data_IF_780841368019
#
_entry.id   IF_780841368019
#
_cell.length_a   1.000
_cell.length_b   1.000
_cell.length_c   1.000
_cell.angle_alpha   90.00
_cell.angle_beta   90.00
_cell.angle_gamma   90.00
#
_symmetry.space_group_name_H-M   'P 1'
#
loop_
_entity.id
_entity.type
_entity.pdbx_description
1 polymer ?
#
# COMPACT_ATOMS: atom_id res chain seq x y z
N UNK A 1 -11.84 -4.32 -18.60
CA UNK A 1 -11.73 -3.17 -19.30
C UNK A 1 -10.57 -3.22 -18.86
N UNK A 2 -9.98 -2.78 -19.91
CA UNK A 2 -8.39 -3.22 -20.13
C UNK A 2 -7.94 -1.68 -19.14
N UNK A 3 -6.91 -1.91 -18.17
CA UNK A 3 -6.32 -1.15 -17.00
C UNK A 3 -5.72 -0.04 -17.74
N UNK A 4 -5.82 1.43 -17.48
CA UNK A 4 -5.10 2.42 -18.70
C UNK A 4 -3.61 2.73 -17.51
N UNK A 5 -2.45 2.56 -18.15
CA UNK A 5 -1.09 3.11 -17.80
C UNK A 5 -0.92 4.52 -17.82
N UNK A 6 0.34 4.30 -16.79
CA UNK A 6 0.11 6.19 -16.83
C UNK A 6 0.89 6.58 -18.05
N UNK A 7 0.77 7.83 -18.94
CA UNK A 7 2.08 8.66 -19.65
C UNK A 7 3.05 8.72 -19.34
N UNK A 8 3.73 8.91 -20.28
CA UNK A 8 5.07 9.69 -19.94
C UNK A 8 5.11 10.81 -19.15
N UNK A 9 4.18 11.63 -19.51
CA UNK A 9 3.84 12.69 -18.68
C UNK A 9 3.40 12.76 -17.01
N UNK A 10 2.23 11.80 -17.03
CA UNK A 10 2.16 11.70 -15.72
C UNK A 10 3.05 10.49 -14.83
N UNK A 11 3.82 10.19 -15.46
CA UNK A 11 4.95 9.12 -14.83
C UNK A 11 6.37 10.41 -14.39
N UNK A 12 6.52 11.43 -15.10
CA UNK A 12 7.26 12.32 -14.78
C UNK A 12 6.46 13.31 -13.48
N UNK A 13 5.82 13.62 -13.02
CA UNK A 13 4.78 14.28 -12.42
C UNK A 13 4.68 13.36 -10.93
N UNK A 14 6.08 13.17 -10.85
CA UNK A 14 5.95 12.43 -8.81
C UNK A 14 4.96 12.86 -8.16
N UNK A 15 4.01 12.41 -7.55
CA UNK A 15 3.08 12.54 -6.34
C UNK A 15 3.24 11.58 -5.18
N UNK A 16 3.07 12.08 -4.18
CA UNK A 16 2.89 11.20 -2.77
C UNK A 16 1.88 10.39 -3.36
N UNK A 17 1.60 9.22 -2.37
CA UNK A 17 0.46 8.63 -2.54
C UNK A 17 -0.50 8.97 -0.99
N UNK A 18 -0.03 9.86 -0.08
CA UNK A 18 -0.36 10.32 0.98
C UNK A 18 -1.10 11.70 0.56
N UNK A 19 -0.75 12.21 -0.73
CA UNK A 19 -1.70 13.25 -1.39
C UNK A 19 -3.09 13.12 -1.34
N UNK A 20 -3.12 12.08 -2.39
CA UNK A 20 -4.64 11.39 -2.54
C UNK A 20 -5.60 11.52 -1.28
N UNK A 21 -5.49 11.40 -0.52
CA UNK A 21 -5.97 10.99 0.93
C UNK A 21 -6.88 12.05 1.40
N UNK A 22 -7.24 13.41 1.76
CA UNK A 22 -7.40 14.92 1.56
C UNK A 22 -8.29 15.38 0.37
N UNK A 23 -7.51 15.31 -0.49
CA UNK A 23 -8.07 15.28 -2.16
C UNK A 23 -9.74 14.20 -2.36
N UNK A 24 -9.42 13.39 -2.11
CA UNK A 24 -10.45 12.54 -2.44
C UNK A 24 -11.27 12.08 -1.12
N UNK A 25 -11.04 12.56 0.09
CA UNK A 25 -12.44 12.68 0.98
C UNK A 25 -13.05 13.80 0.68
N UNK A 26 -12.35 14.67 0.25
CA UNK A 26 -13.61 16.00 -0.63
C UNK A 26 -14.36 15.46 -1.32
N UNK A 27 -13.69 15.13 -2.75
CA UNK A 27 -14.89 14.55 -3.10
C UNK A 27 -15.70 13.48 -3.18
N UNK A 28 -14.90 12.66 -2.19
CA UNK A 28 -16.43 11.74 -1.91
C UNK A 28 -17.17 12.23 -0.93
N UNK A 29 -17.31 13.47 -0.08
CA UNK A 29 -18.13 14.06 0.26
C UNK A 29 -19.22 14.68 -0.58
N UNK A 30 -18.11 15.67 -1.39
CA UNK A 30 -19.14 16.36 -2.52
C UNK A 30 -20.02 15.44 -3.31
N UNK A 31 -19.76 14.09 -3.36
CA UNK A 31 -20.95 12.74 -4.29
C UNK A 31 -21.90 12.65 -3.03
N UNK A 32 -21.82 12.99 -1.54
CA UNK A 32 -22.45 13.02 -0.58
C UNK A 32 -22.78 11.72 0.28
N UNK A 33 -21.38 11.15 0.44
CA UNK A 33 -20.71 10.18 1.26
C UNK A 33 -20.88 10.48 2.90
N UNK A 34 -20.95 9.97 3.97
CA UNK A 34 -21.04 10.60 5.08
C UNK A 34 -19.76 10.34 5.82
N UNK A 35 -18.95 10.98 5.10
CA UNK A 35 -17.48 10.53 5.40
C UNK A 35 -17.18 12.16 6.83
N UNK A 36 -16.35 10.69 7.39
CA UNK A 36 -15.64 11.71 8.56
C UNK A 36 -14.31 11.63 8.90
N UNK A 37 -13.48 12.28 9.37
CA UNK A 37 -12.07 11.82 9.73
C UNK A 37 -11.75 12.12 10.89
N UNK A 38 -11.05 10.76 12.05
CA UNK A 38 -10.26 11.00 12.57
C UNK A 38 -8.92 11.45 12.66
N UNK A 39 -7.95 12.30 13.25
CA UNK A 39 -7.15 12.63 12.93
C UNK A 39 -5.81 12.31 14.66
N UNK A 40 -5.33 11.77 15.04
CA UNK A 40 -4.15 12.10 16.47
C UNK A 40 -2.66 13.49 15.98
N UNK A 41 -3.51 14.82 15.75
CA UNK A 41 -2.17 15.49 15.71
C UNK A 41 -1.40 15.54 14.45
N UNK A 42 -1.54 14.94 13.41
CA UNK A 42 -1.07 14.87 12.21
C UNK A 42 -1.71 15.28 10.61
N UNK A 43 -2.31 16.31 10.99
CA UNK A 43 -3.43 16.50 9.92
C UNK A 43 -2.67 17.03 8.42
N UNK A 44 -1.63 18.09 8.65
CA UNK A 44 -0.74 18.56 8.00
C UNK A 44 -0.16 17.29 7.44
N UNK A 45 0.11 16.03 7.67
CA UNK A 45 1.16 15.50 6.97
C UNK A 45 0.28 14.55 6.35
N UNK A 46 -0.56 14.09 7.47
CA UNK A 46 -1.52 13.18 6.73
C UNK A 46 -2.57 13.51 5.56
N UNK A 47 -2.68 14.89 5.23
CA UNK A 47 -3.36 15.88 4.67
C UNK A 47 -4.63 15.56 4.53
N UNK A 48 -5.11 15.09 6.18
CA UNK A 48 -7.14 14.87 6.67
C UNK A 48 -7.13 16.65 6.91
N UNK A 49 -6.43 17.25 7.18
CA UNK A 49 -6.40 18.81 7.81
C UNK A 49 -7.40 19.64 6.03
N UNK A 50 -7.12 18.98 5.11
CA UNK A 50 -7.52 19.42 3.75
C UNK A 50 -9.36 19.53 4.01
N UNK A 51 -9.77 18.25 4.23
CA UNK A 51 -11.34 18.70 5.00
C UNK A 51 -11.67 19.16 5.82
N UNK A 52 -11.10 19.31 7.15
CA UNK A 52 -11.73 20.60 8.01
C UNK A 52 -11.75 22.04 7.47
N UNK A 53 -10.72 22.26 6.15
CA UNK A 53 -10.27 23.45 5.74
C UNK A 53 -11.36 23.86 4.89
N UNK A 54 -12.43 22.77 4.41
CA UNK A 54 -13.52 23.14 3.71
C UNK A 54 -14.43 23.54 4.38
N UNK A 55 -15.20 24.90 4.70
CA UNK A 55 -16.08 25.52 5.49
C UNK A 55 -17.38 24.59 5.77
N UNK A 56 -17.92 23.95 4.58
CA UNK A 56 -19.07 22.85 4.39
C UNK A 56 -18.65 21.37 4.92
N UNK A 57 -17.69 21.24 5.91
CA UNK A 57 -17.06 20.09 6.46
C UNK A 57 -16.27 20.15 7.58
N UNK A 58 -16.45 21.32 7.98
CA UNK A 58 -15.24 21.79 9.15
C UNK A 58 -15.65 20.70 10.18
N UNK A 59 -16.75 20.11 10.14
CA UNK A 59 -17.77 19.83 11.47
C UNK A 59 -17.05 18.29 11.35
N UNK A 60 -16.44 17.77 9.87
CA UNK A 60 -16.53 16.36 10.02
C UNK A 60 -14.95 15.60 10.06
N UNK A 61 -14.05 16.37 10.53
CA UNK A 61 -12.37 16.58 11.04
C UNK A 61 -12.29 16.73 12.29
N UNK A 62 -12.40 15.30 13.31
CA UNK A 62 -11.90 15.33 14.34
C UNK A 62 -10.57 15.06 14.91
N UNK A 63 -9.77 16.44 15.64
CA UNK A 63 -8.51 15.83 16.02
C UNK A 63 -8.69 15.11 17.83
N UNK A 64 -7.77 14.40 17.71
CA UNK A 64 -7.81 13.71 19.26
C UNK A 64 -6.78 14.39 20.26
N UNK A 65 -5.94 14.82 19.49
CA UNK A 65 -4.40 14.63 19.97
C UNK A 65 -3.55 14.08 19.45
N UNK A 66 -2.42 14.03 20.47
CA UNK A 66 -1.70 12.78 20.09
C UNK A 66 -2.11 11.34 21.09
N UNK A 67 -3.17 10.64 20.67
CA UNK A 67 -3.34 9.40 21.29
C UNK A 67 -4.02 8.35 20.37
N UNK A 68 -3.76 7.62 19.51
CA UNK A 68 -4.05 6.73 18.08
C UNK A 68 -4.95 5.59 18.64
N UNK A 69 -5.11 5.18 19.54
CA UNK A 69 -5.95 4.38 20.38
C UNK A 69 -6.85 4.99 20.61
N UNK A 70 -7.15 6.18 21.26
CA UNK A 70 -8.80 6.68 21.00
C UNK A 70 -9.19 7.45 19.57
N UNK A 71 -8.10 7.80 18.84
CA UNK A 71 -8.66 8.05 17.64
C UNK A 71 -9.63 6.41 16.55
N UNK A 72 -8.56 5.26 17.50
CA UNK A 72 -9.69 4.44 16.37
C UNK A 72 -11.03 3.95 17.27
N UNK A 73 -10.61 4.15 18.60
CA UNK A 73 -12.03 4.05 19.53
C UNK A 73 -13.20 5.30 18.86
N UNK A 74 -12.78 6.30 18.78
CA UNK A 74 -13.48 7.35 18.20
C UNK A 74 -14.12 7.44 17.22
N UNK A 75 -13.36 6.56 16.04
CA UNK A 75 -13.88 6.27 14.83
C UNK A 75 -14.54 4.93 14.47
N UNK A 76 -14.50 4.48 15.66
CA UNK A 76 -15.51 3.16 15.65
C UNK A 76 -16.72 3.56 16.22
N UNK A 77 -16.87 4.58 17.47
CA UNK A 77 -18.17 5.07 17.39
C UNK A 77 -18.76 5.98 16.51
N UNK A 78 -17.56 6.60 15.90
CA UNK A 78 -18.61 7.43 14.88
C UNK A 78 -19.26 6.37 13.26
N UNK A 79 -18.37 5.21 13.18
CA UNK A 79 -18.85 4.21 11.97
C UNK A 79 -20.33 3.90 12.32
N UNK A 80 -20.74 3.50 13.88
CA UNK A 80 -21.99 3.19 14.93
C UNK A 80 -22.99 3.84 14.35
N UNK A 81 -22.83 5.54 14.36
CA UNK A 81 -23.65 6.39 14.32
C UNK A 81 -24.34 6.34 12.50
N UNK A 82 -22.96 6.24 11.51
CA UNK A 82 -23.97 6.12 9.90
C UNK A 82 -22.83 6.40 9.55
N UNK A 83 -21.60 6.74 9.94
CA UNK A 83 -20.48 7.64 9.29
C UNK A 83 -19.86 6.72 8.87
N UNK A 84 -18.88 7.00 7.30
CA UNK A 84 -17.56 6.00 6.99
C UNK A 84 -16.39 7.36 7.53
N UNK A 85 -15.75 6.13 8.73
CA UNK A 85 -14.41 6.71 9.64
C UNK A 85 -13.42 6.80 8.88
N UNK A 86 -12.89 7.68 8.61
CA UNK A 86 -11.04 7.92 8.05
C UNK A 86 -10.26 8.14 9.04
N UNK A 87 -9.51 6.92 9.58
CA UNK A 87 -8.39 7.36 10.70
C UNK A 87 -6.93 7.88 9.59
N UNK A 88 -6.32 8.74 10.74
CA UNK A 88 -5.00 9.90 10.46
C UNK A 88 -4.14 9.56 11.07
N UNK A 89 -3.33 9.08 11.10
CA UNK A 89 -1.59 9.12 11.84
C UNK A 89 -0.60 8.27 11.06
N UNK A 90 0.47 8.44 11.59
CA UNK A 90 1.72 7.46 10.65
C UNK A 90 1.57 5.86 11.24
N UNK A 91 2.02 4.79 9.96
CA UNK A 91 1.69 3.94 9.95
C UNK A 91 1.72 3.51 11.58
N UNK A 92 3.73 3.49 11.91
CA UNK A 92 4.42 3.18 13.50
C UNK A 92 3.01 3.40 14.54
N UNK A 93 2.48 4.53 14.64
CA UNK A 93 1.40 4.83 15.57
C UNK A 93 0.04 4.45 15.40
N UNK A 94 -0.69 4.87 14.23
CA UNK A 94 -1.82 4.35 13.55
C UNK A 94 -2.17 2.93 13.54
N UNK A 95 -1.09 2.09 12.67
CA UNK A 95 -1.08 0.84 13.18
C UNK A 95 -0.52 0.35 14.84
N UNK A 96 1.04 0.48 14.93
CA UNK A 96 1.50 -0.25 15.93
C UNK A 96 1.06 0.16 17.05
N UNK A 97 0.79 1.48 17.19
CA UNK A 97 0.19 1.81 18.99
C UNK A 97 -1.38 1.09 18.83
N UNK A 98 -2.05 1.43 17.95
CA UNK A 98 -3.29 0.96 17.99
C UNK A 98 -3.90 -0.14 17.57
N UNK A 99 -2.95 -1.39 17.58
CA UNK A 99 -3.34 -1.88 17.26
C UNK A 99 -4.12 -3.15 18.17
N UNK A 100 -4.39 -3.34 19.37
CA UNK A 100 -5.50 -3.88 20.28
C UNK A 100 -6.99 -2.99 20.00
N UNK A 101 -6.87 -1.78 19.90
CA UNK A 101 -7.91 -1.03 19.14
C UNK A 101 -8.37 -1.89 17.95
N UNK A 102 -7.65 -1.72 17.30
CA UNK A 102 -7.96 -2.00 15.72
C UNK A 102 -8.47 -3.47 15.83
N UNK A 103 -7.66 -4.75 16.70
CA UNK A 103 -8.14 -5.65 16.49
C UNK A 103 -9.41 -6.20 17.03
N UNK A 104 -10.17 -5.81 18.17
CA UNK A 104 -11.29 -6.13 19.07
C UNK A 104 -11.82 -5.15 18.67
N UNK A 105 -12.01 -3.76 18.63
CA UNK A 105 -12.78 -2.96 18.36
C UNK A 105 -13.67 -2.74 17.06
N UNK A 106 -12.43 -3.03 16.33
CA UNK A 106 -13.10 -2.86 14.94
C UNK A 106 -13.01 -4.65 14.25
N UNK A 107 -11.63 -4.86 13.93
CA UNK A 107 -11.94 -6.10 12.96
C UNK A 107 -13.13 -7.20 13.70
N UNK A 108 -13.08 -7.32 14.78
CA UNK A 108 -13.67 -8.31 15.67
C UNK A 108 -15.12 -8.23 15.23
N UNK A 109 -15.15 -6.64 15.14
CA UNK A 109 -16.90 -6.13 15.23
C UNK A 109 -16.95 -5.93 13.83
N UNK A 110 -16.55 -5.87 12.47
CA UNK A 110 -16.51 -5.55 11.69
C UNK A 110 -16.76 -4.23 11.44
N UNK A 111 -16.30 -3.32 11.87
CA UNK A 111 -17.07 -1.95 12.11
C UNK A 111 -16.72 -1.35 10.73
N UNK A 112 -17.29 -0.22 10.16
CA UNK A 112 -16.93 0.22 9.01
C UNK A 112 -16.14 1.62 9.01
N UNK A 113 -14.54 1.20 9.70
CA UNK A 113 -13.63 1.99 10.03
C UNK A 113 -12.50 1.87 8.96
N UNK A 114 -11.50 2.81 8.60
CA UNK A 114 -11.28 3.15 7.33
C UNK A 114 -9.88 3.76 7.97
N UNK A 115 -8.77 2.38 7.67
CA UNK A 115 -7.81 2.69 8.67
C UNK A 115 -6.32 3.48 7.12
N UNK A 116 -5.81 4.31 7.38
CA UNK A 116 -5.17 5.48 6.25
C UNK A 116 -4.38 5.70 6.55
N UNK A 117 -3.41 4.63 7.37
CA UNK A 117 -2.04 5.77 8.03
C UNK A 117 -1.39 6.02 6.47
N UNK A 118 -0.42 7.05 6.86
CA UNK A 118 0.86 7.81 6.09
C UNK A 118 1.96 7.26 6.60
N UNK A 119 2.94 7.82 6.04
CA UNK A 119 4.48 7.70 6.31
C UNK A 119 4.81 6.07 6.48
N UNK A 120 4.51 5.39 5.82
CA UNK A 120 4.48 3.74 5.74
C UNK A 120 5.31 3.28 4.90
N UNK A 121 6.57 2.44 5.46
CA UNK A 121 7.82 2.14 4.27
C UNK A 121 8.93 2.63 5.32
N UNK A 122 10.08 2.82 4.23
CA UNK A 122 11.39 3.95 4.19
C UNK A 122 10.65 5.11 3.63
N UNK A 123 9.86 5.08 2.88
CA UNK A 123 8.99 5.91 2.33
C UNK A 123 9.13 7.60 3.16
N UNK A 124 9.32 7.34 4.33
CA UNK A 124 8.96 8.11 5.29
C UNK A 124 10.51 9.26 5.60
N UNK A 125 11.50 8.47 5.06
CA UNK A 125 13.12 9.68 4.79
C UNK A 125 13.64 9.74 5.97
N UNK A 126 13.70 11.14 6.11
CA UNK A 126 14.68 11.54 6.87
C UNK A 126 14.16 10.98 8.36
N UNK A 127 13.65 11.24 8.83
CA UNK A 127 12.46 10.97 10.01
C UNK A 127 13.41 9.22 10.86
N UNK A 128 13.34 8.82 10.06
CA UNK A 128 14.37 7.11 10.26
C UNK A 128 13.63 6.69 10.69
N UNK A 129 14.38 5.50 11.11
CA UNK A 129 13.64 4.15 12.00
C UNK A 129 12.79 4.15 12.55
N UNK A 130 12.27 5.02 13.81
CA UNK A 130 11.27 5.27 14.69
C UNK A 130 10.04 5.61 13.90
N UNK A 131 9.76 6.28 13.10
CA UNK A 131 8.32 6.34 11.92
C UNK A 131 8.31 5.41 11.07
N UNK A 132 10.03 4.55 10.07
CA UNK A 132 9.74 3.70 9.24
C UNK A 132 9.16 2.48 9.85
N UNK A 133 7.77 2.21 9.70
CA UNK A 133 6.62 0.85 9.83
C UNK A 133 7.09 0.00 8.72
N UNK A 134 7.72 -0.76 8.90
CA UNK A 134 8.19 -1.87 8.18
C UNK A 134 7.00 -3.54 8.47
N UNK A 135 6.12 -3.10 9.61
CA UNK A 135 5.38 -4.52 9.59
C UNK A 135 4.13 -4.17 10.17
N UNK A 136 3.60 -3.24 9.15
CA UNK A 136 1.94 -3.04 9.38
C UNK A 136 1.40 -4.03 8.81
N UNK A 137 1.96 -4.49 7.03
CA UNK A 137 1.09 -5.51 6.79
C UNK A 137 0.96 -6.85 7.27
N UNK A 138 1.88 -7.16 7.79
CA UNK A 138 2.43 -8.02 8.35
C UNK A 138 1.23 -8.45 9.93
N UNK A 139 1.71 -7.11 10.63
CA UNK A 139 0.25 -7.16 11.94
C UNK A 139 -1.20 -7.29 11.18
N UNK A 140 -1.48 -6.56 10.14
CA UNK A 140 -2.83 -6.29 9.48
C UNK A 140 -3.54 -7.86 9.02
N UNK A 141 -2.62 -9.03 8.34
CA UNK A 141 -2.65 -9.77 7.48
C UNK A 141 -3.66 -10.57 8.54
N UNK A 142 -3.11 -10.92 9.62
CA UNK A 142 -3.23 -11.80 10.72
C UNK A 142 -4.33 -11.32 11.19
N UNK A 143 -5.21 -10.51 11.14
CA UNK A 143 -6.91 -9.60 11.06
C UNK A 143 -7.63 -10.64 10.30
N UNK A 144 -8.98 -11.19 10.63
CA UNK A 144 -9.46 -11.26 10.15
C UNK A 144 -10.28 -9.80 9.89
N UNK A 145 -11.44 -10.33 8.96
CA UNK A 145 -12.54 -8.96 8.20
C UNK A 145 -11.67 -7.94 7.32
N UNK A 146 -10.55 -7.50 8.04
CA UNK A 146 -9.52 -6.27 6.89
C UNK A 146 -9.65 -6.28 5.75
N UNK A 147 -9.54 -6.00 5.01
CA UNK A 147 -9.55 -5.10 3.79
C UNK A 147 -7.67 -4.75 3.69
N UNK A 148 -6.90 -5.35 3.13
CA UNK A 148 -5.44 -4.24 2.68
C UNK A 148 -5.12 -4.14 1.32
N UNK A 149 -4.88 -2.85 0.98
CA UNK A 149 -4.52 -2.22 -0.16
C UNK A 149 -3.47 -1.50 -0.26
N UNK A 150 -2.25 -1.92 -0.99
CA UNK A 150 -1.09 -1.31 -0.84
C UNK A 150 -1.20 -0.21 -2.43
N UNK A 151 -1.19 0.95 -2.76
CA UNK A 151 -1.13 0.95 -3.52
C UNK A 151 -0.17 1.74 -4.32
N UNK A 152 0.10 1.85 -5.67
CA UNK A 152 1.43 1.91 -6.10
C UNK A 152 1.90 3.86 -6.31
N UNK A 153 0.80 3.94 -6.63
CA UNK A 153 1.06 5.64 -7.28
C UNK A 153 -0.27 6.81 -6.35
N UNK A 154 -0.27 7.60 -7.14
CA UNK A 154 -1.36 8.98 -6.48
C UNK A 154 -2.15 8.41 -7.26
N UNK A 155 -2.45 7.86 -8.34
CA UNK A 155 -3.96 6.95 -9.18
C UNK A 155 -3.90 6.25 -8.45
N UNK A 156 -3.76 4.90 -8.10
CA UNK A 156 -3.69 4.12 -7.63
C UNK A 156 -4.76 4.40 -5.93
N UNK A 157 -3.83 5.32 -5.23
CA UNK A 157 -3.97 5.96 -3.76
C UNK A 157 -5.71 6.41 -4.12
N UNK A 158 -5.85 7.20 -5.22
CA UNK A 158 -7.42 7.67 -5.10
C UNK A 158 -8.10 6.48 -5.25
N UNK A 159 -8.01 5.67 -6.22
CA UNK A 159 -8.73 4.26 -6.43
C UNK A 159 -8.84 3.00 -4.96
N UNK A 160 -7.90 3.27 -4.52
CA UNK A 160 -8.16 2.60 -3.50
C UNK A 160 -8.65 3.13 -2.00
N UNK A 161 -8.40 4.97 -2.08
CA UNK A 161 -9.51 5.41 -0.67
C UNK A 161 -11.40 5.33 -1.61
N UNK A 162 -11.11 5.34 -2.71
CA UNK A 162 -12.73 5.41 -3.26
C UNK A 162 -13.43 3.97 -2.97
N UNK A 163 -12.76 3.04 -3.63
CA UNK A 163 -13.08 1.77 -3.36
C UNK A 163 -13.40 1.34 -1.42
N UNK A 164 -12.43 1.86 -0.25
CA UNK A 164 -12.44 1.84 0.66
C UNK A 164 -13.49 2.58 1.48
N UNK A 165 -13.78 3.88 0.59
CA UNK A 165 -15.39 4.31 1.05
C UNK A 165 -16.60 3.71 0.92
N UNK A 166 -16.42 3.20 -0.45
CA UNK A 166 -17.68 2.21 -0.79
C UNK A 166 -17.61 0.54 -0.13
N UNK A 167 -16.78 0.14 0.14
CA UNK A 167 -17.04 -1.24 0.74
C UNK A 167 -17.61 -1.41 2.20
N UNK A 168 -18.52 -2.19 2.54
CA UNK A 168 -18.50 -2.05 4.07
C UNK A 168 -17.62 -3.02 5.15
N UNK A 169 -17.21 -2.24 6.05
CA UNK A 169 -16.68 -2.79 7.37
C UNK A 169 -15.04 -2.46 6.92
N UNK A 170 -13.90 -2.83 7.55
CA UNK A 170 -13.25 -2.35 7.86
C UNK A 170 -11.79 -2.49 6.51
N UNK A 171 -11.32 -1.84 6.34
CA UNK A 171 -9.69 -1.36 5.31
C UNK A 171 -8.74 -1.08 6.00
N UNK A 172 -7.87 -0.93 5.18
CA UNK A 172 -6.35 -0.60 5.42
C UNK A 172 -6.15 -0.01 4.27
N UNK A 173 -5.67 1.15 3.77
CA UNK A 173 -4.76 1.57 2.52
C UNK A 173 -3.61 2.34 3.09
N UNK A 174 -2.53 1.54 2.81
CA UNK A 174 -0.74 1.46 2.99
C UNK A 174 -0.68 3.14 2.36
N UNK A 175 -0.55 4.05 2.62
CA UNK A 175 -0.04 5.43 2.34
C UNK A 175 1.61 5.61 2.49
N UNK A 176 2.26 6.15 1.72
CA UNK A 176 3.52 6.63 1.80
C UNK A 176 4.23 8.48 1.44
N UNK A 177 5.05 9.02 2.13
CA UNK A 177 5.42 10.39 2.19
C UNK A 177 5.98 10.94 1.01
N UNK A 178 7.38 9.82 0.65
CA UNK A 178 7.65 10.18 -1.00
C UNK A 178 6.87 10.41 -1.81
N UNK A 179 7.63 11.53 -2.82
CA UNK A 179 6.48 11.33 -4.22
C UNK A 179 7.04 10.25 -5.14
N UNK A 180 6.43 9.45 -5.52
CA UNK A 180 6.75 7.96 -6.83
C UNK A 180 6.11 8.74 -7.97
N UNK A 181 6.91 8.38 -9.17
CA UNK A 181 6.55 8.09 -10.80
C UNK A 181 4.97 7.22 -10.41
N UNK A 182 4.02 7.99 -11.59
CA UNK A 182 3.03 7.53 -11.96
C UNK A 182 3.16 6.06 -12.55
N UNK A 183 2.07 5.03 -12.33
CA UNK A 183 2.14 3.99 -12.41
C UNK A 183 0.48 4.16 -13.54
N UNK A 184 -0.15 4.48 -12.68
CA UNK A 184 -1.63 4.57 -13.34
C UNK A 184 -1.98 5.71 -14.22
N UNK A 185 -2.97 5.48 -14.94
CA UNK A 185 -3.52 7.06 -15.68
C UNK A 185 -4.34 7.34 -14.08
N UNK A 186 -4.33 8.83 -14.63
CA UNK A 186 -5.79 9.43 -13.71
C UNK A 186 -6.50 8.57 -13.55
N UNK A 187 -7.56 8.55 -12.74
CA UNK A 187 -8.68 8.18 -12.66
C UNK A 187 -9.22 6.48 -13.01
N UNK A 188 -8.09 6.16 -13.09
CA UNK A 188 -8.07 4.83 -12.90
C UNK A 188 -8.73 4.04 -12.03
N UNK A 189 -9.53 2.58 -12.31
CA UNK A 189 -10.36 2.32 -11.31
C UNK A 189 -9.68 0.29 -11.18
N UNK A 190 -9.47 0.47 -9.99
CA UNK A 190 -8.83 -0.91 -9.43
C UNK A 190 -9.92 -1.45 -8.75
N UNK A 191 -9.81 -2.57 -8.31
CA UNK A 191 -10.77 -3.72 -7.85
C UNK A 191 -10.08 -4.33 -6.42
N UNK A 192 -10.85 -4.32 -5.43
CA UNK A 192 -10.52 -5.46 -4.32
C UNK A 192 -10.25 -6.55 -4.59
N UNK A 193 -8.73 -7.37 -4.16
CA UNK A 193 -8.71 -9.00 -4.42
C UNK A 193 -8.53 -8.99 -5.90
N UNK A 194 -7.56 -8.06 -6.39
CA UNK A 194 -7.35 -7.96 -7.97
C UNK A 194 -5.69 -7.52 -7.73
N UNK A 195 -5.10 -8.24 -8.08
CA UNK A 195 -3.50 -7.88 -8.98
C UNK A 195 -3.70 -8.16 -10.43
N UNK A 196 -2.27 -7.04 -11.01
CA UNK A 196 -3.01 -6.58 -11.91
C UNK A 196 -1.24 -6.91 -13.06
N UNK A 197 -1.12 -7.80 -13.89
CA UNK A 197 -0.18 -7.56 -15.05
C UNK A 197 0.40 -6.64 -15.56
N UNK A 198 1.15 -5.45 -15.04
CA UNK A 198 1.48 -4.32 -15.77
C UNK A 198 2.67 -4.68 -16.83
N UNK A 199 3.17 -5.69 -16.93
CA UNK A 199 4.05 -5.92 -18.46
C UNK A 199 4.23 -7.21 -18.26
N UNK A 200 4.08 -7.75 -19.36
CA UNK A 200 3.94 -9.74 -20.12
C UNK A 200 5.15 -9.68 -19.83
N UNK A 201 6.29 -11.13 -19.46
CA UNK A 201 7.41 -11.84 -19.83
C UNK A 201 7.00 -13.19 -19.41
N UNK A 202 8.33 -13.78 -19.94
CA UNK A 202 7.61 -15.38 -20.12
C UNK A 202 8.79 -16.15 -19.09
N UNK A 203 9.89 -15.53 -18.64
CA UNK A 203 11.17 -15.98 -17.83
C UNK A 203 10.97 -15.84 -16.30
N UNK A 204 10.64 -15.26 -15.77
CA UNK A 204 10.51 -14.35 -14.56
C UNK A 204 8.88 -13.64 -14.24
N UNK A 205 8.43 -13.89 -13.20
CA UNK A 205 7.26 -12.98 -12.99
C UNK A 205 8.20 -12.19 -11.66
N UNK A 206 7.85 -10.76 -11.61
CA UNK A 206 8.34 -10.22 -10.10
C UNK A 206 6.60 -9.41 -9.59
N UNK A 207 6.66 -9.85 -8.89
CA UNK A 207 5.33 -9.75 -7.87
C UNK A 207 5.89 -8.72 -6.74
N UNK A 208 5.37 -7.22 -7.15
CA UNK A 208 5.93 -6.11 -6.76
C UNK A 208 4.25 -5.37 -5.81
N UNK A 209 4.51 -4.96 -5.02
CA UNK A 209 3.05 -4.06 -4.51
C UNK A 209 3.50 -2.17 -3.54
N UNK A 210 2.62 -1.61 -3.92
CA UNK A 210 3.38 0.09 -3.71
C UNK A 210 4.38 0.70 -4.23
N UNK A 211 4.98 1.43 -3.58
CA UNK A 211 6.22 2.69 -4.18
C UNK A 211 7.02 1.88 -5.27
N UNK A 212 7.29 -0.02 -4.16
CA UNK A 212 8.37 -0.39 -5.45
C UNK A 212 7.61 -0.93 -7.01
N UNK A 213 6.64 -1.06 -7.05
CA UNK A 213 6.04 -1.62 -8.51
C UNK A 213 6.91 -0.85 -9.55
N UNK A 214 7.07 0.75 -9.36
CA UNK A 214 7.94 1.29 -10.48
C UNK A 214 9.27 0.78 -10.43
N UNK A 215 10.37 0.39 -9.23
CA UNK A 215 11.58 0.20 -9.40
C UNK A 215 11.54 -1.79 -10.16
N UNK A 216 9.94 -2.17 -9.45
CA UNK A 216 9.57 -3.88 -10.63
C UNK A 216 10.03 -3.32 -12.08
N UNK A 217 9.40 -2.40 -12.77
CA UNK A 217 9.26 -1.74 -13.96
C UNK A 217 10.90 -1.75 -14.52
N UNK A 218 11.31 -0.93 -13.81
CA UNK A 218 12.87 -0.44 -14.19
C UNK A 218 13.91 -1.47 -14.20
N UNK A 219 13.49 -2.64 -13.38
CA UNK A 219 14.05 -3.95 -13.24
C UNK A 219 13.89 -4.92 -14.01
N UNK A 220 12.87 -4.80 -15.13
CA UNK A 220 12.24 -5.13 -16.18
C UNK A 220 12.80 -4.87 -16.99
N UNK A 221 13.19 -3.40 -17.37
CA UNK A 221 13.81 -2.72 -18.19
C UNK A 221 15.04 -3.40 -18.66
N UNK A 222 16.11 -3.34 -17.04
CA UNK A 222 17.28 -4.02 -17.09
C UNK A 222 17.74 -5.30 -17.67
N UNK A 223 16.80 -6.17 -17.25
CA UNK A 223 16.79 -7.50 -17.32
C UNK A 223 16.17 -8.01 -19.09
N UNK A 224 15.15 -6.68 -19.40
CA UNK A 224 15.33 -7.11 -20.95
C UNK A 224 16.65 -6.85 -21.87
N UNK A 225 17.58 -5.71 -21.71
CA UNK A 225 18.79 -5.36 -22.02
C UNK A 225 19.53 -6.54 -21.62
N UNK A 226 19.62 -7.60 -20.97
CA UNK A 226 20.16 -8.34 -21.10
C UNK A 226 19.44 -10.00 -21.58
N UNK A 227 18.19 -9.67 -22.70
CA UNK A 227 17.41 -10.95 -23.17
C UNK A 227 16.87 -11.73 -22.48
N UNK A 228 16.14 -11.34 -21.06
CA UNK A 228 15.69 -11.81 -20.04
C UNK A 228 13.98 -10.84 -20.09
N UNK A 229 12.90 -11.91 -20.52
CA UNK A 229 11.43 -11.17 -20.48
C UNK A 229 11.01 -11.35 -18.98
N UNK A 230 10.85 -10.23 -18.12
CA UNK A 230 10.65 -10.24 -17.30
C UNK A 230 9.20 -10.04 -16.94
N UNK A 231 8.08 -10.72 -16.36
CA UNK A 231 6.60 -10.61 -16.01
C UNK A 231 6.48 -9.52 -14.73
N UNK A 232 5.73 -8.20 -14.95
CA UNK A 232 5.45 -7.51 -14.06
C UNK A 232 3.86 -7.56 -13.25
N UNK A 233 3.82 -7.80 -12.17
CA UNK A 233 2.40 -7.60 -11.08
C UNK A 233 2.77 -6.82 -10.41
N UNK A 234 1.76 -5.46 -10.16
CA UNK A 234 1.06 -4.84 -9.31
C UNK A 234 0.03 -5.70 -8.40
N UNK A 235 0.93 -6.13 -6.82
CA UNK A 235 -0.19 -7.19 -6.29
C UNK A 235 -0.71 -5.77 -5.35
N UNK A 236 -1.93 -5.38 -5.69
CA UNK A 236 -2.51 -3.64 -5.13
C UNK A 236 -3.18 -4.64 -4.12
N UNK A 237 -3.50 -5.59 -4.37
CA UNK A 237 -4.57 -6.17 -2.93
C UNK A 237 -3.91 -7.53 -2.23
N UNK A 238 -3.33 -6.66 -1.15
CA UNK A 238 -2.98 -8.00 0.04
C UNK A 238 -3.71 -9.00 0.59
N UNK A 239 -4.81 -8.24 0.95
CA UNK A 239 -6.08 -8.72 1.91
C UNK A 239 -7.25 -8.13 1.12
N UNK A 240 -8.12 -9.38 0.53
CA UNK A 240 -7.82 -10.77 -0.08
C UNK A 240 -6.79 -10.14 -1.38
N UNK A 241 -6.38 -11.82 -1.09
CA UNK A 241 -5.10 -11.73 -2.24
C UNK A 241 -5.79 -12.62 -3.89
N UNK A 242 -5.06 -11.97 -4.74
CA UNK A 242 -5.34 -12.65 -6.18
C UNK A 242 -4.54 -13.60 -6.16
N UNK A 243 -4.66 -14.96 -6.21
CA UNK A 243 -4.10 -16.03 -6.24
C UNK A 243 -4.29 -16.33 -7.70
N UNK A 244 -5.39 -16.24 -8.47
CA UNK A 244 -5.20 -16.43 -9.30
C UNK A 244 -4.19 -16.09 -10.49
N UNK A 245 -4.55 -15.02 -10.42
CA UNK A 245 -3.55 -13.22 -11.42
C UNK A 245 -2.41 -14.23 -10.97
N UNK A 246 -1.08 -14.14 -9.60
CA UNK A 246 -0.32 -14.78 -9.28
C UNK A 246 0.21 -16.32 -10.04
N UNK A 247 -0.85 -17.22 -9.67
CA UNK A 247 -0.58 -18.52 -10.40
C UNK A 247 -0.47 -18.86 -11.98
N UNK A 248 -1.44 -18.04 -12.45
CA UNK A 248 -1.17 -17.98 -13.58
C UNK A 248 0.32 -17.01 -14.54
N UNK A 249 0.52 -16.27 -13.83
CA UNK A 249 1.98 -15.90 -13.70
C UNK A 249 2.60 -16.83 -13.80
N UNK A 250 2.84 -16.86 -12.51
CA UNK A 250 4.27 -18.14 -12.18
C UNK A 250 4.29 -19.42 -12.97
N UNK A 251 2.96 -19.92 -13.40
CA UNK A 251 2.57 -21.07 -14.01
C UNK A 251 3.39 -20.91 -15.96
N UNK A 252 3.14 -19.41 -15.74
CA UNK A 252 4.18 -19.16 -17.15
C UNK A 252 5.72 -18.99 -17.02
N UNK A 253 6.10 -18.30 -16.18
CA UNK A 253 7.21 -17.83 -15.97
C UNK A 253 7.90 -19.32 -15.35
N UNK A 254 7.48 -20.01 -14.57
CA UNK A 254 8.00 -21.31 -14.27
C UNK A 254 8.94 -20.24 -11.85
N UNK A 255 8.47 -19.43 -11.81
CA UNK A 255 9.75 -19.10 -11.14
C UNK A 255 9.22 -17.07 -10.78
N UNK A 256 9.05 -16.61 -9.49
CA UNK A 256 8.74 -14.82 -8.98
C UNK A 256 10.08 -14.70 -7.93
N UNK A 257 10.20 -13.42 -8.06
CA UNK A 257 10.55 -12.24 -7.28
C UNK A 257 9.25 -11.17 -6.72
N UNK A 258 9.26 -11.58 -5.27
CA UNK A 258 8.70 -10.37 -4.42
C UNK A 258 9.49 -9.48 -4.26
N UNK A 259 8.46 -8.47 -4.06
CA UNK A 259 9.18 -6.90 -3.74
C UNK A 259 8.22 -6.03 -3.34
N UNK A 260 8.78 -5.71 -2.45
CA UNK A 260 7.80 -5.11 -1.08
C UNK A 260 8.61 -3.93 -0.07
N UNK A 261 8.22 -2.49 0.26
CA UNK A 261 8.75 -1.39 0.91
C UNK A 261 8.39 -2.66 2.06
N UNK A 262 8.66 -2.89 2.83
CA UNK A 262 7.98 -3.78 4.04
C UNK A 262 8.91 -5.06 4.74
N UNK A 263 9.01 -5.51 5.84
CA UNK A 263 10.02 -6.84 5.83
C UNK A 263 9.47 -7.84 5.00
N UNK A 264 10.28 -8.46 4.54
CA UNK A 264 9.94 -9.73 3.83
C UNK A 264 9.41 -10.71 5.05
N UNK A 265 9.75 -10.63 6.42
CA UNK A 265 8.53 -11.48 7.08
C UNK A 265 6.81 -10.77 7.23
N UNK A 266 5.92 -11.97 6.46
CA UNK A 266 4.59 -11.62 7.34
C UNK A 266 3.98 -10.59 5.84
N UNK A 267 4.69 -9.85 5.06
CA UNK A 267 3.98 -9.24 4.12
C UNK A 267 3.83 -9.92 2.33
N UNK A 268 3.73 -9.24 1.51
CA UNK A 268 3.84 -9.83 0.42
C UNK A 268 4.59 -11.00 -0.20
N UNK A 269 5.94 -10.90 0.01
CA UNK A 269 6.75 -12.00 0.14
C UNK A 269 6.11 -13.46 0.70
N UNK A 270 5.53 -13.42 1.85
CA UNK A 270 5.18 -14.20 3.12
C UNK A 270 3.83 -14.87 2.39
N UNK A 271 2.83 -13.74 1.98
CA UNK A 271 1.95 -14.15 1.06
C UNK A 271 1.72 -14.88 -0.15
N UNK A 272 2.47 -14.44 -0.98
CA UNK A 272 3.24 -15.14 -2.34
C UNK A 272 3.57 -16.07 -1.68
N UNK A 273 4.56 -17.03 -1.14
CA UNK A 273 4.75 -18.09 -0.88
C UNK A 273 3.87 -18.96 -0.33
N UNK A 274 3.07 -18.80 0.70
CA UNK A 274 1.75 -19.32 1.25
C UNK A 274 1.31 -20.08 -0.29
N UNK A 275 0.41 -18.98 -1.29
CA UNK A 275 -0.02 -19.60 -1.77
C UNK A 275 0.39 -20.38 -2.62
N UNK A 276 2.41 -20.50 -3.11
CA UNK A 276 2.61 -21.03 -4.34
C UNK A 276 2.76 -22.50 -3.16
N UNK A 277 3.19 -22.76 -2.02
CA UNK A 277 3.05 -23.91 -1.23
C UNK A 277 2.13 -24.40 -1.26
N UNK A 278 1.04 -24.03 -0.98
CA UNK A 278 -0.62 -24.66 -1.77
C UNK A 278 -0.78 -25.14 -2.54
N UNK A 279 -0.79 -24.19 -3.99
CA UNK A 279 -1.33 -24.22 -5.16
C UNK A 279 -0.01 -24.50 -6.32
N UNK A 280 0.74 -24.14 -6.38
CA UNK A 280 1.33 -24.31 -7.59
C UNK A 280 3.29 -23.60 -6.90
N UNK A 281 3.79 -25.08 -6.65
CA UNK A 281 5.35 -25.16 -5.52
C UNK A 281 6.21 -24.14 -6.86
N UNK A 282 7.07 -23.10 -6.69
CA UNK A 282 7.72 -22.52 -7.72
C UNK A 282 8.66 -22.05 -6.83
N UNK A 283 9.98 -21.84 -7.21
CA UNK A 283 11.26 -20.97 -6.72
C UNK A 283 10.38 -19.76 -6.54
N UNK A 284 10.67 -19.08 -5.49
CA UNK A 284 10.51 -18.39 -5.16
C UNK A 284 11.93 -17.15 -4.30
N UNK A 285 12.23 -15.76 -4.35
CA UNK A 285 12.74 -14.86 -3.98
C UNK A 285 11.99 -13.80 -3.34
N UNK A 286 12.63 -13.22 -2.41
CA UNK A 286 12.18 -12.16 -1.82
C UNK A 286 13.24 -11.10 -1.31
N UNK A 287 12.43 -9.31 -2.44
CA UNK A 287 13.26 -8.53 -1.99
C UNK A 287 12.31 -7.38 -1.24
N UNK A 288 13.06 -7.52 0.01
CA UNK A 288 11.91 -6.34 1.27
C UNK A 288 13.27 -6.30 2.12
N UNK A 289 13.04 -5.58 3.37
CA UNK A 289 13.83 -5.29 4.50
C UNK A 289 13.67 -6.47 5.49
N UNK A 290 15.39 -6.94 5.70
CA UNK A 290 15.99 -8.01 6.52
C UNK A 290 16.41 -7.61 7.93
N UNK A 291 15.46 -8.04 8.92
CA UNK A 291 16.25 -8.15 10.26
C UNK A 291 16.04 -6.70 10.49
N UNK A 292 16.19 -5.40 10.39
CA UNK A 292 16.82 -4.59 10.46
C UNK A 292 15.72 -3.30 10.90
N UNK A 293 15.99 -2.48 11.74
CA UNK A 293 15.45 -0.80 11.65
C UNK A 293 15.58 -0.41 10.35
N UNK A 294 14.96 0.64 9.50
CA UNK A 294 15.23 1.45 8.96
C UNK A 294 16.14 2.69 9.34
N UNK A 295 16.22 4.04 8.45
CA UNK A 295 17.83 4.45 8.89
C UNK A 295 17.18 6.12 8.29
N UNK A 296 17.85 6.77 8.80
CA UNK A 296 17.41 8.38 7.84
C UNK A 296 18.16 8.87 7.19
N UNK A 297 17.60 8.98 5.70
CA UNK A 297 17.78 9.36 4.51
C UNK A 297 17.13 9.91 3.18
N UNK A 298 17.15 10.17 2.14
CA UNK A 298 16.53 10.42 1.17
C UNK A 298 15.77 8.78 0.81
N UNK A 299 14.65 8.99 0.42
CA UNK A 299 13.62 8.02 0.09
C UNK A 299 14.43 6.61 -1.04
N UNK A 300 15.46 7.09 -1.66
CA UNK A 300 16.00 6.71 -3.12
C UNK A 300 17.14 5.77 -2.56
N UNK A 301 18.12 6.86 -1.38
CA UNK A 301 19.34 6.45 -0.65
C UNK A 301 18.72 5.18 -0.01
N UNK A 302 17.90 4.95 0.68
CA UNK A 302 17.40 4.08 2.09
C UNK A 302 17.07 2.48 0.89
N UNK A 303 16.04 3.20 -0.46
CA UNK A 303 16.10 1.60 -0.86
C UNK A 303 17.17 1.03 -1.73
N UNK A 304 18.18 1.99 -1.81
CA UNK A 304 19.83 1.34 -2.68
C UNK A 304 20.29 0.62 -1.26
N UNK A 305 20.63 1.56 -0.18
CA UNK A 305 21.03 1.38 1.15
C UNK A 305 20.42 -0.41 1.51
N UNK A 306 19.16 -0.69 1.42
CA UNK A 306 18.82 -1.53 2.13
C UNK A 306 18.50 -2.47 0.82
N UNK A 307 18.82 -1.97 -0.08
CA UNK A 307 19.37 -3.66 -1.46
C UNK A 307 17.46 -3.74 -1.96
N UNK A 308 16.75 -2.31 -2.44
CA UNK A 308 15.02 -2.54 -2.50
C UNK A 308 15.27 -2.10 -4.04
N UNK A 309 15.83 -1.32 -4.23
CA UNK A 309 16.03 -0.36 -5.89
C UNK A 309 16.15 -1.39 -6.95
N UNK A 310 16.14 -1.08 -8.04
CA UNK A 310 15.91 -1.89 -9.38
C UNK A 310 17.33 -2.85 -9.30
N UNK A 311 18.16 -2.37 -9.38
CA UNK A 311 19.72 -3.09 -9.24
C UNK A 311 19.80 -4.52 -8.38
N UNK A 312 19.17 -4.48 -7.31
CA UNK A 312 19.03 -5.44 -6.24
C UNK A 312 18.23 -6.22 -6.77
N UNK A 313 16.62 -5.87 -7.52
CA UNK A 313 15.84 -6.55 -8.37
C UNK A 313 16.42 -7.78 -9.27
N UNK A 314 17.22 -7.25 -10.10
CA UNK A 314 17.64 -7.47 -10.95
C UNK A 314 19.03 -8.76 -11.01
N UNK A 315 19.80 -8.55 -9.60
CA UNK A 315 20.65 -9.23 -8.79
C UNK A 315 19.60 -10.44 -8.15
N UNK A 316 18.10 -10.59 -7.53
CA UNK A 316 17.42 -11.42 -7.07
C UNK A 316 17.52 -12.40 -8.18
N UNK A 317 16.92 -11.82 -9.27
CA UNK A 317 16.01 -12.07 -10.64
C UNK A 317 17.77 -13.48 -11.32
N UNK A 318 18.98 -12.54 -11.25
CA UNK A 318 19.56 -13.63 -11.74
C UNK A 318 20.34 -14.82 -10.62
N UNK A 319 19.74 -14.33 -9.35
CA UNK A 319 20.16 -15.38 -8.36
C UNK A 319 19.26 -16.54 -8.72
N UNK A 320 18.10 -16.12 -8.10
CA UNK A 320 16.76 -17.37 -8.95
C UNK A 320 17.09 -18.07 -9.81
N UNK A 321 17.55 -17.47 -11.25
CA UNK A 321 17.87 -18.38 -12.31
C UNK A 321 18.61 -19.11 -12.69
N UNK A 322 19.63 -18.98 -11.64
CA UNK A 322 21.42 -19.92 -11.69
C UNK A 322 20.62 -21.15 -11.22
#
# INVERSE_FOLDING_TARGET
MAIRMASAEEKANKRATRAALGTTLIKLADEGLPIVAVDADLSGSTTLGKLGAKPEYADRLFNVGIAEQNMVDVAAGLSLAGNIAFTGSFAVFGIGRAYDQIRNTVAYSKLNVKLTPTHAGLSVGPDGGSHQMMEDIALLRQLPNVTILIPADYAAAASAIELAARMEGPAYVRLGRATVPGVYADGVQLEVGKSYVIREGSDVTIAACGSLVDEAQKAADLLAAEGISAEVIDCFSIQPFDEETLIASVAKTGRVVTVEDHSVHGGLGSTVAEVLAMRHPAPCAFVGLRGTFGKSGSYEELLSYFHMDAPAIVEAVKTLMA
#
